data_IF_135706476427
#
_entry.id   IF_135706476427
#
_cell.length_a   1.000
_cell.length_b   1.000
_cell.length_c   1.000
_cell.angle_alpha   90.00
_cell.angle_beta   90.00
_cell.angle_gamma   90.00
#
_symmetry.space_group_name_H-M   'P 1'
#
loop_
_entity.id
_entity.type
_entity.pdbx_description
1 polymer ?
#
# COMPACT_ATOMS: atom_id res chain seq x y z
N UNK A 1 11.60 -30.60 0.16
CA UNK A 1 12.37 -29.41 0.86
C UNK A 1 11.00 -28.53 0.10
N UNK A 2 10.85 -27.56 1.27
CA UNK A 2 9.99 -26.25 0.98
C UNK A 2 11.06 -25.41 0.94
N UNK A 3 10.90 -24.89 -0.36
CA UNK A 3 11.78 -23.16 -0.60
C UNK A 3 11.90 -22.56 0.03
N UNK A 4 12.47 -21.79 0.59
CA UNK A 4 13.19 -21.24 1.20
C UNK A 4 13.19 -19.48 0.91
N UNK A 5 11.96 -19.37 -0.10
CA UNK A 5 11.50 -17.92 -0.79
C UNK A 5 9.93 -17.69 -0.70
N UNK A 6 9.69 -17.60 0.96
CA UNK A 6 8.81 -16.72 0.71
C UNK A 6 9.08 -15.55 0.39
N UNK A 7 8.70 -15.11 -0.53
CA UNK A 7 8.91 -13.69 -1.11
C UNK A 7 8.23 -12.94 -0.57
N UNK A 8 8.76 -11.86 0.37
CA UNK A 8 7.59 -10.86 1.16
C UNK A 8 6.65 -10.68 0.37
N UNK A 9 5.49 -10.94 -0.21
CA UNK A 9 4.88 -11.04 -0.88
C UNK A 9 3.87 -9.36 -0.44
N UNK A 10 5.26 -8.12 -1.45
CA UNK A 10 4.62 -7.27 -0.75
C UNK A 10 2.89 -6.58 -1.35
N UNK A 11 2.53 -6.72 -0.40
CA UNK A 11 0.96 -6.41 -0.79
C UNK A 11 1.01 -5.17 -2.33
N UNK A 12 -0.15 -5.52 -2.81
CA UNK A 12 -0.42 -4.68 -4.17
C UNK A 12 -0.36 -3.42 -3.73
N UNK A 13 -1.08 -3.21 -2.81
CA UNK A 13 -1.70 -2.08 -3.08
C UNK A 13 -0.42 -0.90 -2.36
N UNK A 14 0.67 -1.73 -1.63
CA UNK A 14 1.68 -0.76 -1.18
C UNK A 14 2.91 -0.76 -2.54
N UNK A 15 2.81 -1.72 -3.53
CA UNK A 15 3.24 -1.82 -5.04
C UNK A 15 2.98 -0.83 -5.36
N UNK A 16 1.61 -0.14 -5.31
CA UNK A 16 0.62 0.82 -6.37
C UNK A 16 1.30 2.00 -5.50
N UNK A 17 1.25 1.83 -4.33
CA UNK A 17 1.59 3.54 -3.44
C UNK A 17 3.05 3.86 -3.89
N UNK A 18 3.82 3.07 -4.37
CA UNK A 18 5.23 3.09 -4.56
C UNK A 18 5.32 3.48 -5.88
N UNK A 19 4.44 3.05 -7.27
CA UNK A 19 4.40 3.68 -8.46
C UNK A 19 3.93 4.98 -8.42
N UNK A 20 3.02 5.49 -7.85
CA UNK A 20 2.17 6.49 -7.56
C UNK A 20 3.31 7.72 -6.68
N UNK A 21 3.96 7.32 -5.87
CA UNK A 21 4.82 8.00 -5.55
C UNK A 21 5.99 8.97 -6.50
N UNK A 22 6.28 7.34 -7.44
CA UNK A 22 7.61 8.25 -8.20
C UNK A 22 6.87 8.50 -9.68
N UNK A 23 5.72 8.13 -9.99
CA UNK A 23 4.90 8.98 -10.82
C UNK A 23 4.83 10.40 -10.83
N UNK A 24 3.89 10.48 -9.11
CA UNK A 24 4.16 12.00 -8.65
C UNK A 24 5.39 12.71 -8.66
N UNK A 25 6.35 12.12 -8.33
CA UNK A 25 7.64 12.76 -8.13
C UNK A 25 8.21 13.53 -9.77
N UNK A 26 7.91 12.32 -10.61
CA UNK A 26 8.33 12.66 -12.38
C UNK A 26 7.20 13.66 -12.53
N UNK A 27 5.98 13.52 -12.39
CA UNK A 27 5.16 14.66 -12.32
C UNK A 27 5.43 16.09 -12.45
N UNK A 28 5.91 16.03 -11.14
CA UNK A 28 6.77 17.44 -10.55
C UNK A 28 7.81 18.12 -11.17
N UNK A 29 8.34 16.67 -11.67
CA UNK A 29 9.90 17.45 -12.15
C UNK A 29 9.68 18.33 -13.85
N UNK A 30 8.93 17.47 -13.99
CA UNK A 30 8.48 18.05 -15.40
C UNK A 30 7.22 19.00 -15.70
N UNK A 31 6.52 19.64 -14.53
CA UNK A 31 5.80 20.34 -14.51
C UNK A 31 4.14 19.88 -15.00
N UNK A 32 4.04 18.93 -15.05
CA UNK A 32 2.86 18.48 -15.91
C UNK A 32 1.71 18.41 -14.28
N UNK A 33 1.08 19.44 -15.32
CA UNK A 33 -0.30 19.21 -13.79
C UNK A 33 -1.01 18.52 -14.10
N UNK A 34 -1.55 17.49 -15.15
CA UNK A 34 -2.52 16.84 -15.31
C UNK A 34 -2.12 15.39 -14.87
N UNK A 35 -0.61 14.90 -14.70
CA UNK A 35 0.23 13.81 -14.32
C UNK A 35 -0.29 13.37 -12.72
N UNK A 36 0.37 15.07 -12.31
CA UNK A 36 0.33 15.09 -10.85
C UNK A 36 -0.81 15.06 -10.18
N UNK A 37 -1.55 15.89 -10.82
CA UNK A 37 -3.18 15.50 -9.75
C UNK A 37 -3.63 14.09 -9.99
N UNK A 38 -3.47 13.36 -11.17
CA UNK A 38 -3.77 11.82 -11.09
C UNK A 38 -2.89 11.12 -10.37
N UNK A 39 -1.15 11.41 -9.98
CA UNK A 39 -0.22 10.61 -9.01
C UNK A 39 -1.05 10.82 -7.73
N UNK A 40 -1.31 12.39 -7.41
CA UNK A 40 -2.06 12.79 -6.23
C UNK A 40 -3.64 11.46 -5.81
N UNK A 41 -3.87 11.62 -6.81
CA UNK A 41 -5.87 10.75 -6.44
C UNK A 41 -5.32 9.37 -6.02
N UNK A 42 -4.46 8.61 -7.07
CA UNK A 42 -3.79 7.54 -6.41
C UNK A 42 -3.12 7.06 -5.43
N UNK A 43 -2.65 7.94 -5.04
CA UNK A 43 -1.92 7.97 -3.68
C UNK A 43 -3.12 8.30 -2.40
N UNK A 44 -3.75 9.27 -2.45
CA UNK A 44 -5.07 9.08 -1.40
C UNK A 44 -5.86 7.92 -1.50
N UNK A 45 -6.44 7.24 -2.72
CA UNK A 45 -6.71 6.17 -2.50
C UNK A 45 -6.36 5.14 -2.03
N UNK A 46 -4.83 4.95 -2.09
CA UNK A 46 -4.48 4.09 -1.72
C UNK A 46 -4.04 4.03 -0.41
N UNK A 47 -3.69 5.24 0.07
CA UNK A 47 -3.74 5.03 2.00
C UNK A 47 -5.22 4.89 2.41
N UNK A 48 -6.25 4.94 1.86
CA UNK A 48 -7.23 4.82 2.53
C UNK A 48 -7.63 3.49 2.45
N UNK A 49 -7.10 2.76 1.99
CA UNK A 49 -7.42 0.92 1.63
C UNK A 49 -6.06 0.40 2.33
N UNK A 50 -4.68 0.99 2.53
CA UNK A 50 -3.90 0.10 3.09
C UNK A 50 -4.61 0.52 4.83
N UNK A 51 -4.77 2.26 5.44
CA UNK A 51 -5.96 1.92 6.34
C UNK A 51 -6.73 0.79 6.66
N UNK A 52 -7.52 0.79 5.68
CA UNK A 52 -8.46 0.12 5.81
C UNK A 52 -8.16 -1.84 6.41
N UNK A 53 -6.90 -1.97 5.28
CA UNK A 53 -6.16 -3.42 5.48
C UNK A 53 -6.08 -3.35 6.79
N UNK A 54 -5.23 -2.52 7.06
CA UNK A 54 -3.99 -2.22 8.40
C UNK A 54 -5.43 -2.44 9.76
N UNK A 55 -6.32 -1.61 9.83
CA UNK A 55 -7.11 -1.55 10.76
C UNK A 55 -7.56 -3.44 10.99
N UNK A 56 -7.93 -3.70 9.75
CA UNK A 56 -8.58 -5.43 9.56
C UNK A 56 -7.58 -6.46 9.77
N UNK A 57 -6.33 -6.27 9.83
CA UNK A 57 -5.48 -7.53 9.95
C UNK A 57 -5.30 -7.22 11.80
N UNK A 58 -5.33 -5.59 12.10
CA UNK A 58 -5.25 -5.88 13.70
C UNK A 58 -6.30 -5.95 14.57
N UNK A 59 -7.27 -5.86 14.12
CA UNK A 59 -8.95 -6.82 14.74
C UNK A 59 -8.59 -7.88 14.57
N UNK A 60 -8.16 -8.50 13.50
CA UNK A 60 -7.89 -9.89 13.83
C UNK A 60 -6.89 -10.47 14.81
N UNK A 61 -6.06 -9.78 14.44
CA UNK A 61 -4.94 -9.86 15.37
C UNK A 61 -5.38 -10.05 16.88
N UNK A 62 -5.87 -9.01 17.37
CA UNK A 62 -6.38 -8.90 18.56
C UNK A 62 -7.08 -10.23 19.07
N UNK A 63 -8.74 -10.17 18.40
CA UNK A 63 -9.51 -11.20 18.42
C UNK A 63 -8.76 -12.91 18.16
N UNK A 64 -8.06 -12.86 17.48
CA UNK A 64 -7.06 -14.32 17.40
C UNK A 64 -5.83 -14.49 18.65
N UNK A 65 -5.27 -13.75 19.25
CA UNK A 65 -4.74 -13.38 21.02
C UNK A 65 -5.80 -13.49 21.96
N UNK A 66 -6.98 -13.12 21.88
CA UNK A 66 -7.85 -13.34 23.21
C UNK A 66 -8.30 -14.91 23.14
N UNK A 67 -8.23 -15.51 22.11
CA UNK A 67 -8.70 -16.63 21.60
C UNK A 67 -7.70 -17.71 22.33
N UNK A 68 -6.77 -17.49 22.42
CA UNK A 68 -5.33 -18.56 22.76
C UNK A 68 -4.83 -17.95 24.28
N UNK A 69 -5.77 -17.38 25.23
CA UNK A 69 -5.72 -17.49 26.35
C UNK A 69 -7.06 -18.07 26.98
#
# INVERSE_FOLDING_TARGET
MKNKFEYAYMNQNVIVLVVGLIALGFAEYYKLYILGSFGVSIIIITCIFIFISMFYYTKHYIEKKGKKN
#
